data_IF_682359780353
#
_entry.id   IF_682359780353
#
_cell.length_a   1.000
_cell.length_b   1.000
_cell.length_c   1.000
_cell.angle_alpha   90.00
_cell.angle_beta   90.00
_cell.angle_gamma   90.00
#
_symmetry.space_group_name_H-M   'P 1'
#
loop_
_entity.id
_entity.type
_entity.pdbx_description
1 polymer ?
#
# COMPACT_ATOMS: atom_id res chain seq x y z
N UNK A 1 7.39 -11.13 -17.66
CA UNK A 1 6.09 -10.05 -16.94
C UNK A 1 6.60 -8.86 -16.29
N UNK A 2 6.13 -7.37 -16.21
CA UNK A 2 6.97 -6.75 -15.22
C UNK A 2 6.36 -7.04 -14.03
N UNK A 3 6.81 -6.74 -12.80
CA UNK A 3 6.13 -6.79 -11.57
C UNK A 3 5.11 -6.13 -11.64
N UNK A 4 4.00 -6.66 -11.06
CA UNK A 4 2.70 -5.95 -10.17
C UNK A 4 3.51 -4.77 -9.56
N UNK A 5 3.12 -3.78 -9.47
CA UNK A 5 3.14 -2.48 -8.42
C UNK A 5 1.73 -1.18 -8.64
N UNK A 6 1.21 -1.30 -7.18
CA UNK A 6 0.52 -0.37 -7.87
C UNK A 6 0.88 0.68 -6.07
N UNK A 7 0.31 1.80 -6.36
CA UNK A 7 0.54 2.95 -5.84
C UNK A 7 -0.96 2.84 -5.03
N UNK A 8 -0.89 3.52 -3.68
CA UNK A 8 -1.74 4.01 -2.95
C UNK A 8 -1.71 5.38 -2.02
N UNK A 9 -2.38 5.61 -1.90
CA UNK A 9 -2.41 6.78 -1.11
C UNK A 9 -3.74 6.81 0.52
N UNK A 10 -2.45 6.02 1.41
CA UNK A 10 -3.24 4.89 2.53
C UNK A 10 -3.56 6.48 3.52
N UNK A 11 -4.49 6.99 3.75
CA UNK A 11 -5.05 7.99 4.47
C UNK A 11 -3.75 8.92 4.64
N UNK A 12 -3.76 9.46 3.28
CA UNK A 12 -2.74 10.71 3.60
C UNK A 12 -1.67 10.36 2.84
N UNK A 13 -0.55 9.03 3.02
CA UNK A 13 0.44 8.71 3.40
C UNK A 13 0.55 7.59 1.52
N UNK A 14 1.64 8.36 0.71
CA UNK A 14 2.03 7.44 -0.43
C UNK A 14 2.56 6.01 0.11
N UNK A 15 1.72 5.07 -0.65
CA UNK A 15 3.02 3.60 -0.61
C UNK A 15 2.68 2.75 -1.89
N UNK A 16 3.51 1.92 -2.30
CA UNK A 16 3.41 1.58 -3.03
C UNK A 16 3.60 -0.46 -2.58
N UNK A 17 2.25 -1.23 -3.26
CA UNK A 17 2.65 -2.70 -3.20
C UNK A 17 3.22 -2.73 -4.12
N UNK A 18 4.11 -4.33 -4.24
CA UNK A 18 4.72 -4.93 -5.00
C UNK A 18 4.45 -6.74 -4.92
N UNK A 19 3.84 -6.99 -6.04
CA UNK A 19 3.87 -8.32 -5.78
C UNK A 19 5.27 -8.81 -5.67
N UNK A 20 5.31 -10.22 -4.59
CA UNK A 20 6.66 -10.83 -4.51
C UNK A 20 6.32 -12.43 -4.66
N UNK A 21 6.56 -13.19 -4.04
CA UNK A 21 6.80 -14.62 -4.03
C UNK A 21 6.28 -14.84 -3.06
N UNK A 22 6.11 -14.41 -2.05
CA UNK A 22 5.54 -14.62 -0.59
C UNK A 22 4.44 -14.16 -0.34
N UNK A 23 3.94 -12.76 -1.59
CA UNK A 23 2.89 -12.07 -0.95
C UNK A 23 3.03 -11.21 -1.57
N UNK A 24 3.03 -9.90 -0.83
CA UNK A 24 2.75 -8.44 -1.38
C UNK A 24 3.91 -7.98 -0.59
N UNK A 25 5.01 -6.84 -1.21
CA UNK A 25 5.82 -5.76 -0.24
C UNK A 25 5.13 -4.46 -0.13
N UNK A 26 4.99 -4.07 1.03
CA UNK A 26 4.98 -2.77 1.05
C UNK A 26 5.62 -1.68 0.78
N UNK A 27 5.83 -0.66 0.56
CA UNK A 27 6.89 0.48 0.26
C UNK A 27 6.48 1.93 0.94
N UNK A 28 6.96 2.54 1.73
CA UNK A 28 6.95 3.99 1.94
C UNK A 28 7.14 4.22 0.71
N UNK A 29 6.94 5.72 -0.07
CA UNK A 29 6.80 6.91 -0.65
C UNK A 29 7.23 8.39 -0.13
N UNK A 30 8.47 8.16 -0.20
CA UNK A 30 8.77 9.77 0.15
C UNK A 30 8.86 11.01 -0.93
N UNK A 31 8.54 11.77 -0.14
CA UNK A 31 8.82 13.19 -0.65
C UNK A 31 10.01 13.48 -1.70
N UNK A 32 10.94 12.92 -1.13
CA UNK A 32 12.42 13.38 -1.99
C UNK A 32 12.88 12.00 -2.79
N UNK A 33 11.49 10.91 -3.19
CA UNK A 33 11.75 9.80 -3.92
C UNK A 33 12.03 8.67 -3.61
N UNK A 34 12.49 8.66 -2.67
CA UNK A 34 13.41 7.42 -1.82
C UNK A 34 11.82 6.22 -1.04
N UNK A 35 12.31 4.85 -1.55
CA UNK A 35 11.53 4.08 -1.08
C UNK A 35 12.08 3.33 0.10
N UNK A 36 10.78 3.30 0.91
CA UNK A 36 11.58 2.66 2.05
C UNK A 36 10.73 1.04 2.55
N UNK A 37 10.91 -0.03 2.90
CA UNK A 37 10.65 -0.79 3.15
C UNK A 37 9.62 -1.16 4.22
N UNK A 38 8.35 -1.17 4.48
CA UNK A 38 7.42 -0.56 5.85
C UNK A 38 7.68 -2.97 6.00
N UNK A 39 8.73 -2.84 7.31
CA UNK A 39 9.14 -4.54 7.56
C UNK A 39 8.15 -5.02 8.45
N UNK A 40 7.34 -4.31 9.09
CA UNK A 40 6.16 -4.35 10.24
C UNK A 40 5.22 -5.23 9.46
N UNK A 41 4.70 -4.60 8.49
CA UNK A 41 3.40 -5.22 7.48
C UNK A 41 3.77 -6.24 6.38
N UNK A 42 3.62 -7.49 6.58
CA UNK A 42 3.79 -8.64 5.67
C UNK A 42 1.90 -8.65 5.05
N UNK A 43 1.98 -8.21 3.83
CA UNK A 43 0.60 -9.03 3.27
C UNK A 43 0.22 -10.32 2.53
N UNK A 44 -0.38 -10.97 2.91
CA UNK A 44 -0.11 -12.62 2.18
C UNK A 44 -0.40 -12.51 0.63
N UNK A 45 -0.16 -13.75 0.30
CA UNK A 45 0.02 -13.98 -1.20
C UNK A 45 -1.45 -14.45 -1.98
N UNK A 46 -2.76 -14.79 -0.71
CA UNK A 46 -3.99 -14.90 -0.93
C UNK A 46 -4.63 -13.41 -0.84
N UNK A 47 -4.35 -12.74 -0.84
CA UNK A 47 -4.93 -11.36 -1.11
C UNK A 47 -4.61 -10.75 -2.56
N UNK A 48 -6.04 -10.44 -3.02
CA UNK A 48 -6.19 -10.09 -4.23
C UNK A 48 -5.28 -8.96 -5.05
N UNK A 49 -5.34 -8.24 -5.88
CA UNK A 49 -5.21 -6.96 -6.40
C UNK A 49 -6.58 -6.10 -5.85
N UNK A 50 -7.42 -6.51 -6.01
CA UNK A 50 -8.72 -6.10 -6.13
C UNK A 50 -9.35 -5.76 -4.22
N UNK A 51 -8.31 -7.00 -3.38
CA UNK A 51 -8.57 -6.50 -2.18
C UNK A 51 -7.70 -5.67 -1.36
N UNK A 52 -6.60 -5.11 -2.09
CA UNK A 52 -5.62 -4.78 -1.56
C UNK A 52 -5.92 -3.64 -0.67
N UNK A 53 -6.84 -2.15 -1.46
CA UNK A 53 -7.36 -1.01 -0.76
C UNK A 53 -8.13 -1.53 0.76
N UNK A 54 -8.92 -2.54 0.57
CA UNK A 54 -9.85 -2.62 1.84
C UNK A 54 -8.59 -3.47 2.91
N UNK A 55 -7.90 -3.84 2.58
CA UNK A 55 -6.65 -4.67 3.22
C UNK A 55 -5.98 -3.79 4.20
N UNK A 56 -5.52 -2.58 2.91
CA UNK A 56 -4.29 -1.85 3.84
C UNK A 56 -5.41 -0.96 4.74
N UNK A 57 -6.69 -0.57 3.99
CA UNK A 57 -7.70 0.20 5.43
C UNK A 57 -8.10 -0.39 6.68
N UNK A 58 -7.88 -1.69 6.53
CA UNK A 58 -8.12 -2.57 7.66
C UNK A 58 -6.75 -2.21 8.84
N UNK A 59 -5.88 -2.83 7.71
CA UNK A 59 -4.23 -2.52 8.75
C UNK A 59 -4.37 -0.91 9.11
N UNK A 60 -4.35 -0.04 8.41
CA UNK A 60 -3.66 1.42 9.07
C UNK A 60 -5.15 2.19 9.72
N UNK A 61 -5.93 1.64 9.87
CA UNK A 61 -7.05 2.33 9.75
C UNK A 61 -6.86 3.35 10.85
N UNK A 62 -6.18 3.24 11.82
CA UNK A 62 -5.83 4.29 12.77
C UNK A 62 -4.71 5.22 12.33
N UNK A 63 -4.86 5.70 11.27
CA UNK A 63 -4.35 7.06 10.41
C UNK A 63 -5.11 7.79 9.79
N UNK A 64 -6.73 7.01 9.78
CA UNK A 64 -7.87 8.07 9.38
C UNK A 64 -8.02 9.08 9.91
N UNK A 65 -8.13 10.42 9.33
CA UNK A 65 -8.62 11.57 9.27
C UNK A 65 -9.67 12.13 9.00
N UNK A 66 -10.19 13.20 9.64
CA UNK A 66 -11.08 13.82 8.69
C UNK A 66 -10.68 14.07 7.13
N UNK A 67 -9.34 14.59 7.04
CA UNK A 67 -9.10 14.78 5.88
C UNK A 67 -8.36 14.15 4.68
N UNK A 68 -8.07 12.79 5.52
CA UNK A 68 -7.98 11.25 4.51
C UNK A 68 -8.75 10.45 5.23
N UNK A 69 -9.66 10.52 4.54
CA UNK A 69 -10.81 9.55 5.56
C UNK A 69 -10.88 7.82 4.82
N UNK A 70 -10.15 7.38 3.75
CA UNK A 70 -9.95 6.34 3.32
C UNK A 70 -8.91 6.13 2.52
N UNK A 71 -8.67 4.75 2.04
CA UNK A 71 -7.43 4.64 1.09
C UNK A 71 -7.98 4.66 0.01
N UNK A 72 -7.29 5.21 -1.19
CA UNK A 72 -7.44 5.37 -2.38
C UNK A 72 -6.41 4.66 -3.38
N UNK A 73 -6.49 4.50 -4.56
CA UNK A 73 -5.53 3.68 -5.38
C UNK A 73 -5.14 4.86 -6.32
N UNK A 74 -3.75 5.48 -6.70
CA UNK A 74 -3.15 6.28 -7.15
C UNK A 74 -3.11 6.12 -8.91
N UNK A 75 -3.72 6.38 -9.28
CA UNK A 75 -2.81 6.07 -10.76
C UNK A 75 -2.08 7.09 -11.56
N UNK A 76 -1.10 6.48 -12.49
CA UNK A 76 0.25 7.19 -12.70
C UNK A 76 -0.49 7.49 -14.22
#
# INVERSE_FOLDING_TARGET
MPPQRIKYDVFGRLMQAERSTSGWRLLRLGSDGKRSPVTDTVIPDFVSEHELDQYLADVFHEWATSKHPAVSRVED
#
